data_IF_278390593718
#
_entry.id   IF_278390593718
#
_cell.length_a   1.000
_cell.length_b   1.000
_cell.length_c   1.000
_cell.angle_alpha   90.00
_cell.angle_beta   90.00
_cell.angle_gamma   90.00
#
_symmetry.space_group_name_H-M   'P 1'
#
loop_
_entity.id
_entity.type
_entity.pdbx_description
1 polymer ?
#
# COMPACT_ATOMS: atom_id res chain seq x y z
N UNK A 1 48.19 35.93 -37.96
CA UNK A 1 47.42 35.29 -36.97
C UNK A 1 46.24 35.62 -36.81
N UNK A 2 45.48 34.89 -35.92
CA UNK A 2 43.74 34.50 -36.35
C UNK A 2 42.90 35.75 -35.66
N UNK A 3 41.76 35.54 -36.23
CA UNK A 3 40.81 36.53 -36.08
C UNK A 3 40.19 36.58 -33.96
N UNK A 4 39.47 37.95 -33.95
CA UNK A 4 38.57 37.77 -32.55
C UNK A 4 37.38 38.10 -32.79
N UNK A 5 36.05 37.24 -32.50
CA UNK A 5 34.93 37.34 -32.87
C UNK A 5 34.41 37.84 -32.23
N UNK A 6 33.45 38.79 -32.75
CA UNK A 6 32.43 40.08 -31.85
C UNK A 6 31.58 38.87 -31.02
N UNK A 7 31.27 39.18 -29.32
CA UNK A 7 30.04 38.68 -28.87
C UNK A 7 29.41 39.38 -28.50
N UNK A 8 28.25 39.71 -29.48
CA UNK A 8 27.39 40.22 -28.34
C UNK A 8 26.89 39.95 -27.23
N UNK A 9 26.86 40.38 -26.35
CA UNK A 9 26.21 40.39 -24.88
C UNK A 9 24.73 41.21 -24.90
N UNK A 10 23.16 40.40 -25.75
CA UNK A 10 22.42 41.29 -25.42
C UNK A 10 22.04 40.66 -24.01
N UNK A 11 21.37 41.83 -23.09
CA UNK A 11 20.67 42.44 -21.94
C UNK A 11 19.35 41.47 -21.86
N UNK A 12 18.84 40.65 -21.40
CA UNK A 12 17.58 40.75 -20.84
C UNK A 12 16.79 41.52 -20.23
N UNK A 13 16.03 42.50 -20.66
CA UNK A 13 15.57 43.42 -19.73
C UNK A 13 13.69 42.46 -19.69
N UNK A 14 13.73 42.17 -18.20
CA UNK A 14 12.82 41.85 -17.75
C UNK A 14 11.64 42.86 -17.86
N UNK A 15 10.54 43.16 -19.01
CA UNK A 15 9.25 43.75 -18.62
C UNK A 15 7.97 42.88 -18.45
N UNK A 16 7.77 43.10 -16.97
CA UNK A 16 6.25 42.93 -16.78
C UNK A 16 5.12 43.38 -17.41
N UNK A 17 4.25 42.73 -17.71
CA UNK A 17 2.91 42.91 -18.48
C UNK A 17 2.06 42.28 -18.74
N UNK A 18 1.21 42.42 -17.53
CA UNK A 18 -0.07 41.24 -17.07
C UNK A 18 -1.01 42.05 -18.60
N UNK A 19 -1.86 41.03 -18.89
CA UNK A 19 -2.83 40.79 -19.58
C UNK A 19 -3.72 39.54 -19.51
N UNK A 20 -4.33 39.47 -19.01
CA UNK A 20 -5.27 38.11 -19.02
C UNK A 20 -6.02 39.18 -20.08
N UNK A 21 -6.07 37.54 -21.23
CA UNK A 21 -7.32 37.14 -22.11
C UNK A 21 -7.63 35.54 -22.02
N UNK A 22 -8.85 35.15 -21.80
CA UNK A 22 -9.66 34.26 -22.12
C UNK A 22 -8.87 33.06 -22.89
N UNK A 23 -8.84 32.08 -22.35
CA UNK A 23 -9.01 30.31 -23.32
C UNK A 23 -9.92 30.06 -23.56
N UNK A 24 -10.70 30.58 -24.63
CA UNK A 24 -11.89 29.74 -25.87
C UNK A 24 -11.12 29.32 -26.83
N UNK A 25 -11.39 28.05 -26.56
CA UNK A 25 -10.98 27.05 -27.56
C UNK A 25 -10.50 25.57 -26.68
N UNK A 26 -11.71 24.66 -26.95
CA UNK A 26 -12.20 24.35 -28.38
C UNK A 26 -13.79 23.59 -28.38
N UNK A 27 -15.07 24.09 -28.47
CA UNK A 27 -16.15 23.50 -28.35
C UNK A 27 -16.45 22.96 -29.65
N UNK A 28 -16.11 23.38 -30.51
CA UNK A 28 -16.39 22.97 -32.04
C UNK A 28 -15.53 21.90 -32.87
N UNK A 29 -16.54 21.35 -32.46
CA UNK A 29 -16.78 19.58 -32.97
C UNK A 29 -18.08 19.07 -32.79
N UNK A 30 -19.51 18.43 -33.31
CA UNK A 30 -19.37 18.59 -34.77
C UNK A 30 -21.39 19.43 -35.02
N UNK A 31 -20.97 20.29 -35.75
CA UNK A 31 -22.59 21.03 -36.73
C UNK A 31 -22.18 20.40 -38.09
N UNK A 32 -21.71 19.31 -38.38
CA UNK A 32 -22.19 19.30 -39.87
C UNK A 32 -22.87 18.20 -40.16
N UNK A 33 -23.80 18.70 -40.75
CA UNK A 33 -25.28 18.52 -41.79
C UNK A 33 -26.04 19.44 -42.07
N UNK A 34 -25.88 20.45 -43.18
CA UNK A 34 -26.31 20.62 -43.73
C UNK A 34 -26.07 20.59 -45.31
N UNK A 35 -26.44 20.70 -46.62
CA UNK A 35 -27.69 20.01 -47.04
C UNK A 35 -27.50 19.36 -48.60
N UNK A 36 -28.45 18.48 -48.96
CA UNK A 36 -28.47 18.80 -50.30
C UNK A 36 -29.78 18.67 -50.59
N UNK A 37 -31.29 19.18 -51.12
CA UNK A 37 -32.43 18.80 -51.39
C UNK A 37 -31.87 18.71 -52.91
N UNK A 38 -33.34 17.90 -53.45
CA UNK A 38 -33.52 17.81 -55.45
C UNK A 38 -32.30 17.08 -55.88
N UNK A 39 -32.92 15.71 -56.77
CA UNK A 39 -32.25 14.87 -57.76
C UNK A 39 -32.68 14.05 -57.80
N UNK A 40 -33.82 13.21 -58.46
CA UNK A 40 -34.90 11.82 -58.51
C UNK A 40 -33.31 11.02 -59.13
N UNK A 41 -33.28 10.16 -58.36
CA UNK A 41 -32.93 9.00 -59.11
C UNK A 41 -33.28 7.11 -57.89
N UNK A 42 -33.96 6.65 -58.45
CA UNK A 42 -34.70 5.41 -57.37
C UNK A 42 -34.04 4.23 -56.92
N UNK A 43 -34.11 3.50 -55.97
CA UNK A 43 -34.68 2.75 -55.70
C UNK A 43 -35.35 2.01 -54.47
N UNK A 44 -36.49 1.82 -53.91
CA UNK A 44 -36.81 0.68 -52.73
C UNK A 44 -36.24 1.12 -51.39
N UNK A 45 -37.15 1.99 -50.69
CA UNK A 45 -37.18 2.56 -49.40
C UNK A 45 -38.87 1.85 -48.62
N UNK A 46 -38.45 0.40 -48.05
CA UNK A 46 -39.46 0.24 -47.12
C UNK A 46 -40.13 1.55 -46.31
N UNK A 47 -41.48 2.28 -46.42
CA UNK A 47 -41.83 3.32 -45.61
C UNK A 47 -42.20 2.25 -44.02
N UNK A 48 -41.33 3.04 -43.44
CA UNK A 48 -41.31 2.79 -42.02
C UNK A 48 -42.47 4.05 -41.63
N UNK A 49 -43.50 3.85 -40.97
CA UNK A 49 -44.40 4.94 -40.45
C UNK A 49 -43.95 5.78 -39.48
N UNK A 50 -44.37 7.05 -39.76
CA UNK A 50 -43.78 8.24 -39.21
C UNK A 50 -43.92 8.28 -37.70
N UNK A 51 -45.45 7.67 -36.82
CA UNK A 51 -44.97 7.51 -35.72
C UNK A 51 -43.95 7.26 -35.17
N UNK A 52 -42.67 5.98 -35.29
CA UNK A 52 -41.71 5.57 -34.77
C UNK A 52 -41.02 6.42 -34.95
N UNK A 53 -40.99 7.46 -35.67
CA UNK A 53 -39.41 8.61 -35.69
C UNK A 53 -39.69 9.28 -34.54
N UNK A 54 -41.16 9.73 -34.64
CA UNK A 54 -41.47 10.84 -33.29
C UNK A 54 -41.05 10.32 -31.88
N UNK A 55 -41.69 9.16 -31.49
CA UNK A 55 -41.16 8.29 -30.20
C UNK A 55 -39.25 8.25 -30.09
N UNK A 56 -39.05 7.59 -31.17
CA UNK A 56 -37.57 7.98 -31.02
C UNK A 56 -36.96 9.12 -30.86
N UNK A 57 -37.51 10.15 -31.30
CA UNK A 57 -36.81 11.57 -31.10
C UNK A 57 -36.95 12.35 -29.65
N UNK A 58 -38.70 11.87 -28.86
CA UNK A 58 -39.04 12.01 -28.06
C UNK A 58 -37.90 11.48 -26.89
N UNK A 59 -37.48 9.99 -26.85
CA UNK A 59 -36.61 9.91 -25.81
C UNK A 59 -35.26 10.09 -25.91
N UNK A 60 -34.86 10.32 -26.94
CA UNK A 60 -33.62 11.06 -27.73
C UNK A 60 -33.65 12.71 -26.61
N UNK A 61 -34.80 13.23 -27.37
CA UNK A 61 -34.82 14.94 -26.42
C UNK A 61 -34.59 14.84 -24.95
N UNK A 62 -35.17 13.73 -24.51
CA UNK A 62 -35.52 13.67 -22.59
C UNK A 62 -34.02 13.48 -22.16
N UNK A 63 -33.63 12.20 -22.71
CA UNK A 63 -31.64 11.85 -22.00
C UNK A 63 -31.32 13.10 -22.29
N UNK A 64 -30.89 13.87 -23.61
CA UNK A 64 -30.36 15.00 -23.58
C UNK A 64 -30.90 15.79 -22.50
N UNK A 65 -31.60 15.90 -22.61
CA UNK A 65 -32.17 17.18 -21.30
C UNK A 65 -31.80 17.07 -20.41
N UNK A 66 -31.58 16.15 -19.80
CA UNK A 66 -31.74 15.27 -18.30
C UNK A 66 -29.57 15.32 -18.22
N UNK A 67 -29.40 15.17 -19.47
CA UNK A 67 -27.27 15.04 -19.33
C UNK A 67 -26.73 16.81 -19.81
N UNK A 68 -28.12 17.45 -20.36
CA UNK A 68 -27.39 19.27 -19.94
C UNK A 68 -27.99 19.32 -18.76
N UNK A 69 -28.66 19.10 -17.97
CA UNK A 69 -28.95 19.65 -16.36
C UNK A 69 -27.90 19.02 -15.67
N UNK A 70 -27.19 18.01 -15.72
CA UNK A 70 -26.20 17.17 -15.03
C UNK A 70 -24.98 18.34 -15.39
N UNK A 71 -24.92 18.30 -16.61
CA UNK A 71 -24.13 19.65 -16.94
C UNK A 71 -23.20 20.47 -16.41
N UNK A 72 -24.65 21.19 -16.70
CA UNK A 72 -25.12 22.64 -15.54
C UNK A 72 -25.03 22.69 -13.88
N UNK A 73 -25.26 21.77 -13.51
CA UNK A 73 -24.74 21.29 -12.07
C UNK A 73 -23.33 21.06 -11.91
N UNK A 74 -22.71 20.32 -12.58
CA UNK A 74 -21.24 20.35 -12.85
C UNK A 74 -20.46 21.71 -12.77
N UNK A 75 -20.74 22.55 -13.86
CA UNK A 75 -20.32 24.09 -14.49
C UNK A 75 -20.69 25.12 -13.18
N UNK A 76 -21.46 24.78 -12.29
CA UNK A 76 -21.79 25.27 -11.03
C UNK A 76 -20.57 25.26 -9.62
N UNK A 77 -20.79 23.83 -9.70
CA UNK A 77 -19.37 23.32 -8.72
C UNK A 77 -18.25 23.42 -8.96
N UNK A 78 -17.66 24.18 -10.28
CA UNK A 78 -16.48 24.14 -10.82
C UNK A 78 -15.67 25.08 -10.02
N UNK A 79 -14.95 24.59 -8.72
CA UNK A 79 -14.18 25.07 -8.46
C UNK A 79 -12.46 24.55 -9.46
N UNK A 80 -11.69 25.90 -9.13
CA UNK A 80 -10.42 25.89 -10.60
C UNK A 80 -9.72 25.33 -10.27
N UNK A 81 -9.23 24.20 -9.31
CA UNK A 81 -8.53 22.85 -8.90
C UNK A 81 -9.29 21.40 -9.67
N UNK A 82 -10.36 21.42 -10.19
CA UNK A 82 -11.18 20.19 -10.08
C UNK A 82 -10.83 19.45 -11.64
N UNK A 83 -10.01 20.30 -12.60
CA UNK A 83 -9.97 20.35 -14.09
C UNK A 83 -9.85 18.93 -14.12
N UNK A 84 -9.27 17.92 -13.57
CA UNK A 84 -9.01 16.64 -14.37
C UNK A 84 -10.54 15.43 -14.01
N UNK A 85 -11.04 15.89 -12.50
CA UNK A 85 -12.03 14.85 -12.14
C UNK A 85 -13.06 15.17 -13.21
N UNK A 86 -13.15 16.97 -13.76
CA UNK A 86 -13.88 17.35 -14.43
C UNK A 86 -14.31 16.33 -15.93
N UNK A 87 -12.83 16.73 -16.85
CA UNK A 87 -12.44 15.85 -17.70
C UNK A 87 -13.05 14.52 -17.64
N UNK A 88 -12.56 13.70 -16.58
CA UNK A 88 -13.19 12.52 -16.37
C UNK A 88 -14.49 12.39 -16.50
N UNK A 89 -15.15 12.93 -16.05
CA UNK A 89 -16.67 13.08 -15.49
C UNK A 89 -17.63 13.13 -16.66
N UNK A 90 -16.87 14.28 -17.90
CA UNK A 90 -17.12 14.77 -18.93
C UNK A 90 -17.04 13.36 -19.90
N UNK A 91 -15.86 12.72 -20.37
CA UNK A 91 -15.52 11.86 -21.54
C UNK A 91 -17.02 10.52 -20.59
N UNK A 92 -17.15 9.89 -19.16
CA UNK A 92 -18.11 8.71 -19.05
C UNK A 92 -19.26 9.82 -19.10
N UNK A 93 -19.87 10.90 -18.99
CA UNK A 93 -21.10 11.16 -19.26
C UNK A 93 -21.02 10.82 -21.21
N UNK A 94 -19.99 11.37 -21.93
CA UNK A 94 -20.46 11.13 -23.26
C UNK A 94 -19.95 9.81 -23.49
N UNK A 95 -19.52 8.85 -23.06
CA UNK A 95 -19.26 7.39 -23.34
C UNK A 95 -21.29 6.81 -23.21
N UNK A 96 -21.54 6.96 -22.01
CA UNK A 96 -23.10 7.13 -21.65
C UNK A 96 -23.90 7.22 -23.04
N UNK A 97 -23.38 8.44 -23.40
CA UNK A 97 -24.29 9.34 -24.09
C UNK A 97 -24.45 8.38 -25.80
N UNK A 98 -23.11 8.12 -26.23
CA UNK A 98 -22.57 7.28 -27.43
C UNK A 98 -23.62 5.77 -27.03
N UNK A 99 -23.31 5.25 -26.25
CA UNK A 99 -23.89 3.78 -25.62
C UNK A 99 -25.57 3.94 -26.00
N UNK A 100 -26.01 4.61 -25.24
CA UNK A 100 -27.53 4.98 -25.25
C UNK A 100 -28.02 5.10 -26.63
N UNK A 101 -27.42 6.17 -27.76
CA UNK A 101 -27.35 6.58 -29.04
C UNK A 101 -27.05 5.18 -29.84
N UNK A 102 -26.13 4.35 -29.60
CA UNK A 102 -25.91 3.22 -30.33
C UNK A 102 -26.90 2.01 -30.04
N UNK A 103 -27.33 1.82 -28.87
CA UNK A 103 -28.51 1.25 -28.27
C UNK A 103 -29.87 1.54 -29.30
N UNK A 104 -29.70 3.06 -29.09
CA UNK A 104 -31.18 3.42 -30.09
C UNK A 104 -31.56 3.05 -31.60
N UNK A 105 -30.26 3.41 -31.95
CA UNK A 105 -29.84 3.43 -33.46
C UNK A 105 -30.03 1.71 -33.81
N UNK A 106 -29.30 0.55 -33.06
CA UNK A 106 -29.51 -0.72 -33.23
C UNK A 106 -30.87 -1.52 -32.44
N UNK A 107 -31.50 -1.02 -31.88
CA UNK A 107 -32.71 -1.66 -31.74
C UNK A 107 -33.82 -0.79 -32.57
N UNK A 108 -33.59 -0.60 -33.62
CA UNK A 108 -34.92 -0.35 -34.66
C UNK A 108 -35.45 -1.88 -35.00
N UNK A 109 -34.97 -2.10 -34.73
CA UNK A 109 -35.40 -3.89 -35.16
C UNK A 109 -36.82 -5.24 -33.48
N UNK A 110 -36.46 -4.15 -32.16
CA UNK A 110 -36.91 -4.80 -31.09
C UNK A 110 -38.08 -3.81 -30.84
N UNK A 111 -39.23 -4.70 -29.98
CA UNK A 111 -40.14 -4.85 -29.67
C UNK A 111 -40.55 -3.24 -28.77
N UNK A 112 -41.64 -2.66 -28.56
CA UNK A 112 -41.94 -1.30 -28.02
C UNK A 112 -41.48 -0.87 -26.61
N UNK A 113 -41.88 -2.43 -26.00
CA UNK A 113 -41.25 -2.08 -24.48
C UNK A 113 -39.93 -2.03 -24.46
N UNK A 114 -39.07 -2.72 -24.71
CA UNK A 114 -37.37 -1.92 -24.74
C UNK A 114 -37.07 -1.35 -24.53
N UNK A 115 -37.60 -0.56 -26.02
CA UNK A 115 -37.53 1.40 -26.43
C UNK A 115 -37.88 2.27 -24.77
N UNK A 116 -39.32 1.47 -24.00
CA UNK A 116 -39.86 2.32 -23.13
C UNK A 116 -38.76 2.64 -21.50
N UNK A 117 -37.81 1.26 -21.43
CA UNK A 117 -37.21 1.00 -20.22
C UNK A 117 -35.78 1.54 -20.67
N UNK A 118 -35.30 1.80 -21.95
CA UNK A 118 -33.46 2.54 -22.52
C UNK A 118 -33.15 3.89 -21.99
N UNK A 119 -34.51 4.82 -21.44
CA UNK A 119 -34.23 5.95 -21.08
C UNK A 119 -34.24 6.18 -19.67
N UNK A 120 -35.17 5.35 -18.85
CA UNK A 120 -34.51 5.04 -17.05
C UNK A 120 -33.41 4.47 -16.91
N UNK A 121 -32.99 3.41 -17.41
CA UNK A 121 -31.64 2.94 -17.59
C UNK A 121 -30.22 4.13 -17.56
N UNK A 122 -30.70 4.33 -18.99
CA UNK A 122 -29.84 5.72 -19.14
C UNK A 122 -29.77 7.06 -18.13
N UNK A 123 -30.60 7.37 -17.78
CA UNK A 123 -30.95 8.02 -16.28
C UNK A 123 -30.26 7.58 -15.03
N UNK A 124 -30.16 6.26 -14.67
CA UNK A 124 -30.21 5.50 -13.68
C UNK A 124 -28.37 5.80 -13.83
N UNK A 125 -27.32 5.49 -14.49
CA UNK A 125 -26.31 4.96 -15.38
C UNK A 125 -25.89 6.13 -15.03
N UNK A 126 -26.55 7.49 -15.88
CA UNK A 126 -26.05 9.35 -15.88
C UNK A 126 -26.01 9.35 -14.36
N UNK A 127 -26.94 9.48 -13.04
CA UNK A 127 -27.05 9.52 -11.40
C UNK A 127 -26.77 8.88 -10.82
N UNK A 128 -25.89 8.11 -11.21
CA UNK A 128 -24.63 6.88 -10.27
C UNK A 128 -23.87 7.40 -10.96
N UNK A 129 -22.94 7.81 -12.22
CA UNK A 129 -22.05 8.57 -12.28
C UNK A 129 -21.61 10.43 -11.67
N UNK A 130 -23.08 10.83 -11.45
CA UNK A 130 -23.10 12.10 -10.83
C UNK A 130 -22.52 12.03 -9.28
N UNK A 131 -23.31 11.02 -8.87
CA UNK A 131 -23.10 10.47 -7.49
C UNK A 131 -21.90 10.16 -7.19
N UNK A 132 -21.38 9.61 -7.95
CA UNK A 132 -19.58 9.31 -7.63
C UNK A 132 -19.07 10.29 -7.61
N UNK A 133 -19.16 11.19 -8.84
CA UNK A 133 -18.34 12.35 -9.05
C UNK A 133 -18.32 13.22 -7.75
N UNK A 134 -19.38 13.13 -7.14
CA UNK A 134 -19.40 13.96 -5.73
C UNK A 134 -18.89 13.57 -4.54
N UNK A 135 -18.26 11.87 -4.74
CA UNK A 135 -17.96 11.49 -3.20
C UNK A 135 -16.44 11.42 -3.60
N UNK A 136 -15.58 11.54 -5.04
CA UNK A 136 -14.30 11.60 -4.97
C UNK A 136 -13.76 13.01 -4.43
N UNK A 137 -14.11 14.16 -4.77
CA UNK A 137 -13.01 15.53 -3.66
C UNK A 137 -13.33 15.06 -2.03
N UNK A 138 -14.30 14.37 -1.46
CA UNK A 138 -14.01 14.22 -0.02
C UNK A 138 -12.69 12.93 -0.03
N UNK A 139 -13.01 12.29 -0.69
CA UNK A 139 -12.14 10.90 -0.82
C UNK A 139 -10.43 11.21 -0.83
N UNK A 140 -10.37 12.18 -2.10
CA UNK A 140 -9.22 12.69 -2.35
C UNK A 140 -8.42 13.74 -1.40
N UNK A 141 -9.36 14.83 -0.64
CA UNK A 141 -9.19 15.10 0.65
C UNK A 141 -8.64 14.12 2.32
N UNK A 142 -9.47 12.99 1.96
CA UNK A 142 -8.76 12.33 3.16
C UNK A 142 -7.63 11.25 2.97
N UNK A 143 -7.18 11.02 1.53
CA UNK A 143 -6.01 10.32 0.73
C UNK A 143 -4.92 11.42 1.30
N UNK A 144 -5.27 12.59 0.62
CA UNK A 144 -4.35 13.64 0.85
C UNK A 144 -3.96 13.87 2.33
N UNK A 145 -4.73 14.25 3.51
CA UNK A 145 -4.38 13.91 4.78
C UNK A 145 -3.65 12.62 5.23
N UNK A 146 -4.72 11.33 4.86
CA UNK A 146 -3.77 10.50 5.20
C UNK A 146 -2.22 10.36 4.95
N UNK A 147 -2.45 10.99 3.58
CA UNK A 147 -0.51 10.69 3.14
C UNK A 147 0.07 11.82 4.22
N UNK A 148 -0.28 12.71 4.46
CA UNK A 148 0.30 13.66 5.40
C UNK A 148 0.87 12.56 6.79
N UNK A 149 0.00 12.36 7.17
CA UNK A 149 -0.09 11.42 8.62
C UNK A 149 0.95 10.52 8.63
N UNK A 150 0.94 9.63 7.26
CA UNK A 150 2.35 8.70 6.79
C UNK A 150 3.73 9.19 6.88
N UNK A 151 3.79 10.50 6.38
CA UNK A 151 5.00 10.96 6.41
C UNK A 151 5.40 11.36 7.71
N UNK A 152 4.41 11.88 8.56
CA UNK A 152 4.47 12.58 9.63
C UNK A 152 5.13 11.76 10.83
N UNK A 153 4.39 10.03 10.81
CA UNK A 153 4.55 8.74 11.20
C UNK A 153 5.80 8.23 10.80
N UNK A 154 6.65 8.74 9.55
CA UNK A 154 8.21 8.21 9.19
C UNK A 154 8.90 8.88 9.38
N UNK A 155 8.28 9.95 9.62
CA UNK A 155 9.76 10.63 10.24
C UNK A 155 9.89 10.59 11.71
N UNK A 156 8.95 10.30 12.54
CA UNK A 156 8.96 10.23 14.02
C UNK A 156 9.50 8.41 14.34
N UNK A 157 9.41 7.50 13.19
CA UNK A 157 10.07 6.48 13.51
C UNK A 157 11.56 6.65 13.21
N UNK A 158 12.04 7.72 12.14
CA UNK A 158 13.20 7.51 11.74
C UNK A 158 14.12 8.72 12.77
N UNK A 159 13.45 9.64 13.57
CA UNK A 159 14.18 10.28 14.58
C UNK A 159 14.08 9.73 15.77
N UNK A 160 13.01 8.35 15.92
CA UNK A 160 13.54 7.27 17.58
C UNK A 160 14.19 6.29 16.86
N UNK A 161 14.60 6.18 15.60
CA UNK A 161 15.71 5.28 15.28
C UNK A 161 17.49 5.65 15.86
N UNK A 162 17.06 7.06 15.28
CA UNK A 162 18.36 8.09 15.60
C UNK A 162 18.51 8.36 16.77
N UNK A 163 17.56 8.02 18.00
CA UNK A 163 17.43 8.58 18.96
C UNK A 163 18.25 7.01 19.87
N UNK A 164 17.16 6.03 19.69
CA UNK A 164 18.05 4.83 19.78
C UNK A 164 19.69 4.49 19.48
N UNK A 165 19.93 4.50 18.12
CA UNK A 165 21.55 4.76 17.66
C UNK A 165 22.69 5.21 18.76
N UNK A 166 22.02 6.20 19.06
CA UNK A 166 22.84 7.29 19.77
C UNK A 166 22.84 7.36 20.97
N UNK A 167 22.10 6.51 21.35
CA UNK A 167 22.16 6.27 23.15
C UNK A 167 22.24 5.08 23.54
N UNK A 168 21.88 3.83 22.43
CA UNK A 168 22.87 2.63 22.65
C UNK A 168 23.27 1.96 21.40
N UNK A 169 24.37 2.45 21.24
CA UNK A 169 25.58 2.28 19.81
C UNK A 169 25.86 0.18 19.47
N UNK A 170 25.31 0.06 21.17
CA UNK A 170 26.18 -1.42 20.61
C UNK A 170 25.23 -2.38 20.70
N UNK A 171 23.70 -1.93 20.82
CA UNK A 171 22.35 -2.45 20.44
C UNK A 171 22.39 -3.62 19.13
N UNK A 172 21.61 -4.52 19.60
CA UNK A 172 21.69 -5.60 18.38
C UNK A 172 20.09 -6.21 18.39
N UNK A 173 19.28 -5.49 18.90
CA UNK A 173 18.06 -5.33 18.77
C UNK A 173 17.17 -4.30 19.24
N UNK A 174 16.01 -3.88 18.13
CA UNK A 174 14.77 -2.67 18.54
C UNK A 174 14.87 -2.81 19.94
N UNK A 175 14.09 -1.40 19.83
CA UNK A 175 13.73 -0.98 21.13
C UNK A 175 12.36 -0.89 21.25
N UNK A 176 11.55 -1.09 22.01
CA UNK A 176 9.73 -0.81 21.75
C UNK A 176 9.55 -0.11 21.97
N UNK A 177 9.72 1.30 21.80
CA UNK A 177 9.45 2.02 21.20
C UNK A 177 9.97 2.47 19.79
N UNK A 178 10.51 2.03 19.32
CA UNK A 178 10.82 1.60 17.65
C UNK A 178 10.45 0.82 16.64
N UNK A 179 9.91 -0.02 17.24
CA UNK A 179 8.72 -0.90 17.04
C UNK A 179 7.53 -0.48 17.52
N UNK A 180 7.23 0.16 18.04
CA UNK A 180 5.51 1.13 17.96
C UNK A 180 6.01 2.12 17.21
N UNK A 181 6.80 2.83 16.75
CA UNK A 181 7.01 4.04 15.74
C UNK A 181 7.04 3.47 14.39
N UNK A 182 7.35 2.29 14.33
CA UNK A 182 7.13 1.66 13.01
C UNK A 182 5.71 0.70 12.75
N UNK A 183 5.48 -0.01 13.78
CA UNK A 183 4.13 -0.21 13.93
C UNK A 183 2.73 0.53 13.77
N UNK A 184 3.04 1.71 13.82
CA UNK A 184 2.24 3.00 13.62
C UNK A 184 2.24 3.57 12.21
N UNK A 185 3.65 3.49 11.60
CA UNK A 185 3.70 3.81 10.28
C UNK A 185 2.86 2.72 9.24
N UNK A 186 2.97 1.70 9.41
CA UNK A 186 2.37 0.18 9.10
C UNK A 186 0.70 0.34 8.87
N UNK A 187 0.14 0.90 10.33
CA UNK A 187 -1.23 1.12 10.71
C UNK A 187 -1.55 2.13 9.64
N UNK A 188 -0.67 3.40 9.63
CA UNK A 188 -1.18 4.48 8.48
C UNK A 188 -1.01 4.26 7.17
N UNK A 189 -0.10 3.40 6.97
CA UNK A 189 0.22 3.03 5.12
C UNK A 189 -1.18 2.16 5.04
N UNK A 190 -1.29 0.92 5.98
CA UNK A 190 -2.73 -0.10 5.51
C UNK A 190 -3.97 1.16 5.62
N UNK A 191 -4.16 1.81 6.58
CA UNK A 191 -5.07 2.77 6.50
C UNK A 191 -5.05 4.07 4.73
N UNK A 192 -4.04 4.25 4.60
CA UNK A 192 -3.90 5.13 3.61
C UNK A 192 -4.45 4.22 1.91
N UNK A 193 -3.95 2.97 2.31
CA UNK A 193 -4.07 1.88 0.94
C UNK A 193 -5.39 1.84 0.99
N UNK A 194 -6.41 1.34 2.05
CA UNK A 194 -7.49 1.57 2.12
C UNK A 194 -8.42 2.48 1.32
N UNK A 195 -8.06 3.81 1.91
CA UNK A 195 -8.98 5.02 1.08
C UNK A 195 -8.15 5.12 -0.37
N UNK A 196 -7.47 4.28 -0.86
CA UNK A 196 -6.93 4.40 -2.47
C UNK A 196 -7.71 3.40 -2.92
N UNK A 197 -7.95 2.51 -2.46
CA UNK A 197 -8.79 1.48 -3.30
C UNK A 197 -10.54 1.50 -2.99
N UNK A 198 -10.87 2.50 -1.94
CA UNK A 198 -11.79 3.37 -1.92
C UNK A 198 -12.49 4.27 -3.01
N UNK A 199 -11.06 4.45 -3.39
CA UNK A 199 -10.78 5.73 -4.44
C UNK A 199 -11.10 5.11 -6.03
N UNK A 200 -11.10 4.15 -5.71
CA UNK A 200 -10.84 3.72 -7.39
C UNK A 200 -12.16 3.92 -7.74
N UNK A 201 -12.02 3.91 -9.27
CA UNK A 201 -13.86 3.77 -9.86
C UNK A 201 -14.30 2.54 -9.86
N UNK A 202 -13.36 1.42 -10.14
CA UNK A 202 -14.08 0.32 -10.24
C UNK A 202 -13.63 -0.27 -8.82
N UNK A 203 -14.53 -0.97 -7.93
CA UNK A 203 -14.41 -1.07 -6.48
C UNK A 203 -14.30 -2.45 -6.60
N UNK A 204 -13.45 -3.32 -6.40
CA UNK A 204 -13.11 -4.46 -5.83
C UNK A 204 -13.68 -4.83 -4.62
N UNK A 205 -14.64 -5.18 -4.05
CA UNK A 205 -15.22 -5.96 -2.80
C UNK A 205 -14.51 -6.93 -2.19
N UNK A 206 -13.78 -7.78 -3.05
CA UNK A 206 -12.87 -8.94 -2.46
C UNK A 206 -11.59 -8.03 -2.04
N UNK A 207 -10.70 -7.41 -2.79
CA UNK A 207 -9.04 -6.24 -2.68
C UNK A 207 -9.85 -5.94 -1.44
N UNK A 208 -10.99 -4.81 -1.10
CA UNK A 208 -11.00 -4.06 -0.10
C UNK A 208 -11.43 -4.94 0.95
N UNK A 209 -11.83 -5.94 1.10
CA UNK A 209 -12.18 -6.71 2.55
C UNK A 209 -10.74 -7.11 2.98
N UNK A 210 -10.04 -7.63 1.99
CA UNK A 210 -8.71 -7.87 2.60
C UNK A 210 -7.78 -6.63 3.07
N UNK A 211 -7.60 -5.10 2.60
CA UNK A 211 -7.16 -4.33 3.09
C UNK A 211 -7.51 -4.25 4.01
N UNK A 212 -8.79 -4.23 4.39
CA UNK A 212 -9.33 -3.92 6.04
C UNK A 212 -8.86 -5.01 6.85
N UNK A 213 -9.39 -6.40 6.46
CA UNK A 213 -8.90 -6.95 7.47
C UNK A 213 -6.87 -6.90 7.27
N UNK A 214 -6.16 -6.87 6.75
CA UNK A 214 -4.60 -6.18 6.82
C UNK A 214 -5.10 -4.87 7.83
N UNK A 215 -5.77 -3.58 7.96
CA UNK A 215 -5.87 -2.66 8.53
C UNK A 215 -5.96 -3.36 10.50
N UNK A 216 -6.91 -4.25 10.52
CA UNK A 216 -7.27 -4.59 11.66
C UNK A 216 -6.42 -5.28 11.87
N UNK A 217 -5.24 -6.26 11.20
CA UNK A 217 -4.26 -6.93 11.92
C UNK A 217 -3.38 -6.43 12.37
N UNK A 218 -2.53 -5.04 11.63
CA UNK A 218 -1.64 -4.27 11.94
C UNK A 218 -2.03 -3.07 13.21
N UNK A 219 -3.60 -2.81 13.41
CA UNK A 219 -3.72 -2.40 14.65
C UNK A 219 -3.73 -3.15 16.27
N UNK A 220 -4.18 -4.62 15.67
CA UNK A 220 -4.10 -5.62 16.83
C UNK A 220 -2.34 -5.10 17.14
N UNK A 221 -1.62 -5.65 16.10
CA UNK A 221 -0.34 -5.65 16.38
C UNK A 221 -0.14 -4.03 17.22
N UNK A 222 -0.36 -2.78 16.85
CA UNK A 222 -0.03 -1.76 17.35
C UNK A 222 -0.43 -1.88 19.10
N UNK A 223 -1.58 -2.59 19.02
CA UNK A 223 -1.64 -2.48 20.61
C UNK A 223 -1.22 -3.20 21.16
N UNK A 224 -0.99 -4.45 20.79
CA UNK A 224 -0.25 -5.21 21.46
C UNK A 224 1.18 -5.04 22.27
N UNK A 225 1.64 -4.17 21.34
CA UNK A 225 3.19 -3.23 21.62
C UNK A 225 3.22 -2.24 22.59
N UNK A 226 2.16 -1.82 22.30
CA UNK A 226 1.57 -1.15 23.47
C UNK A 226 1.33 -1.56 24.95
N UNK A 227 0.50 -2.69 24.81
CA UNK A 227 0.75 -3.34 25.96
C UNK A 227 1.59 -3.73 26.78
N UNK A 228 2.67 -4.18 25.70
CA UNK A 228 4.13 -4.66 25.90
C UNK A 228 4.91 -3.77 27.17
N UNK A 229 4.72 -2.69 26.36
CA UNK A 229 5.51 -1.38 26.98
C UNK A 229 5.05 -1.03 28.19
N UNK A 230 3.55 -1.14 28.74
CA UNK A 230 2.77 -0.48 29.99
C UNK A 230 3.47 -1.60 30.92
N UNK A 231 3.18 -3.31 30.52
CA UNK A 231 3.95 -4.31 31.17
C UNK A 231 5.36 -4.06 32.15
N UNK A 232 6.17 -4.24 31.06
CA UNK A 232 7.51 -3.63 31.28
C UNK A 232 7.99 -2.63 32.33
N UNK A 233 6.81 -1.21 31.92
CA UNK A 233 7.03 0.00 33.19
C UNK A 233 6.31 -0.40 34.31
N UNK A 234 5.42 -1.13 34.53
CA UNK A 234 4.93 -1.63 35.59
C UNK A 234 5.77 -2.59 36.44
N UNK A 235 6.12 -3.65 35.74
CA UNK A 235 7.19 -4.41 36.20
C UNK A 235 8.77 -3.57 36.19
N UNK A 236 9.54 -2.82 36.19
CA UNK A 236 10.32 -1.68 36.54
C UNK A 236 10.13 -1.09 37.72
N UNK A 237 8.79 -0.49 37.22
CA UNK A 237 8.85 0.33 38.90
C UNK A 237 8.33 -0.54 40.07
N UNK A 238 7.89 -1.65 40.10
CA UNK A 238 8.16 -2.87 40.50
C UNK A 238 9.16 -2.98 41.59
N UNK A 239 10.03 -3.54 40.58
CA UNK A 239 11.51 -3.53 40.82
C UNK A 239 12.14 -2.28 41.45
N UNK A 240 11.43 -1.50 41.04
CA UNK A 240 12.17 -0.21 41.80
C UNK A 240 12.08 0.23 43.33
N UNK A 241 10.92 -0.16 43.99
CA UNK A 241 9.89 -0.41 45.15
C UNK A 241 10.69 -1.22 46.22
N UNK A 242 10.56 -2.41 45.02
CA UNK A 242 11.69 -3.16 46.35
C UNK A 242 13.22 -3.47 46.84
N UNK A 243 13.91 -3.11 45.59
CA UNK A 243 15.12 -2.24 45.52
C UNK A 243 15.51 -1.49 46.58
N UNK A 244 14.11 -0.39 46.91
CA UNK A 244 14.04 0.92 48.02
C UNK A 244 13.50 -0.10 48.91
N UNK A 245 12.67 -0.86 49.25
CA UNK A 245 12.42 -1.32 50.41
C UNK A 245 13.60 -2.39 50.76
N UNK A 246 14.56 -2.80 50.06
CA UNK A 246 15.74 -3.64 50.75
C UNK A 246 16.83 -2.57 51.47
N UNK A 247 17.00 -1.34 50.66
CA UNK A 247 17.96 -0.31 51.06
C UNK A 247 17.58 -0.07 52.58
N UNK A 248 16.11 -0.09 53.21
CA UNK A 248 15.58 0.64 53.72
C UNK A 248 15.61 -0.51 55.69
N UNK A 249 16.15 -1.55 54.80
CA UNK A 249 16.62 -2.97 55.73
C UNK A 249 17.96 -2.76 56.14
N UNK A 250 19.11 -2.15 55.34
CA UNK A 250 20.16 -2.10 55.63
C UNK A 250 20.57 -0.87 56.46
N UNK A 251 20.53 -0.27 56.95
CA UNK A 251 21.16 1.31 57.65
C UNK A 251 22.06 0.55 59.25
N UNK A 252 23.22 0.88 59.17
CA UNK A 252 24.00 0.31 59.94
C UNK A 252 23.87 0.68 61.55
N UNK A 253 24.24 -0.40 62.31
CA UNK A 253 23.95 -0.46 64.43
C UNK A 253 25.07 0.59 64.37
N UNK A 254 24.82 1.48 65.37
CA UNK A 254 25.57 2.97 65.97
C UNK A 254 27.07 2.38 66.65
N UNK A 255 28.15 3.15 66.17
CA UNK A 255 29.77 2.82 66.86
C UNK A 255 29.42 3.40 68.62
N UNK A 256 29.86 2.52 68.90
CA UNK A 256 30.74 3.24 70.15
C UNK A 256 31.85 3.83 70.14
N UNK A 257 31.91 5.04 71.41
CA UNK A 257 33.29 5.92 71.16
C UNK A 257 34.31 4.83 71.43
N UNK A 258 35.58 5.29 71.71
CA UNK A 258 36.80 4.89 71.99
C UNK A 258 37.38 4.60 73.31
N UNK A 259 37.92 3.66 74.18
CA UNK A 259 38.80 4.08 74.96
C UNK A 259 40.31 3.40 75.05
N UNK A 260 41.23 4.12 76.17
CA UNK A 260 42.55 3.82 75.77
C UNK A 260 42.98 2.71 76.57
N UNK A 261 44.20 2.31 76.01
CA UNK A 261 44.89 1.34 75.99
C UNK A 261 45.77 1.01 77.51
N UNK A 262 46.34 -0.33 77.60
CA UNK A 262 46.34 -1.81 77.91
C UNK A 262 47.21 -2.14 79.18
N UNK A 263 47.12 -3.84 79.41
CA UNK A 263 47.73 -4.38 80.29
C UNK A 263 47.27 -4.45 82.00
N UNK A 264 48.03 -5.85 82.63
CA UNK A 264 47.93 -7.39 82.12
C UNK A 264 47.35 -8.11 83.51
N UNK A 265 47.33 -9.57 83.14
CA UNK A 265 47.52 -11.07 83.79
C UNK A 265 45.80 -11.85 84.15
N UNK A 266 46.26 -13.07 84.04
CA UNK A 266 46.03 -14.49 84.33
C UNK A 266 45.54 -14.52 86.03
N UNK A 267 45.00 -15.63 86.61
CA UNK A 267 44.79 -17.08 86.06
C UNK A 267 43.62 -17.66 86.15
N UNK A 268 43.10 -18.80 86.07
CA UNK A 268 41.77 -19.52 86.01
C UNK A 268 42.02 -20.24 87.44
N UNK A 269 40.84 -21.16 87.67
CA UNK A 269 39.64 -21.96 87.19
C UNK A 269 38.49 -22.39 87.76
N UNK A 270 37.74 -23.14 86.70
CA UNK A 270 36.32 -23.88 86.86
C UNK A 270 35.47 -23.81 87.75
N UNK A 271 33.98 -25.09 87.57
CA UNK A 271 33.37 -25.25 87.10
C UNK A 271 32.18 -25.30 86.37
N UNK A 272 31.68 -25.81 85.65
CA UNK A 272 30.21 -26.16 85.14
C UNK A 272 29.32 -26.97 86.11
N UNK A 273 28.07 -26.46 86.05
CA UNK A 273 27.36 -27.61 85.96
C UNK A 273 25.65 -26.86 84.95
N UNK A 274 25.40 -27.72 83.66
CA UNK A 274 24.37 -28.67 83.96
C UNK A 274 22.99 -27.47 83.50
N UNK A 275 22.31 -28.12 82.44
CA UNK A 275 21.14 -27.59 81.75
C UNK A 275 20.02 -28.04 82.79
N UNK A 276 18.82 -27.35 82.85
CA UNK A 276 17.73 -27.53 82.87
C UNK A 276 16.30 -26.40 81.85
N UNK A 277 15.89 -26.94 81.04
CA UNK A 277 14.46 -26.94 80.71
C UNK A 277 13.65 -25.40 80.29
N UNK A 278 13.21 -25.70 79.19
CA UNK A 278 12.60 -24.69 78.70
C UNK A 278 11.00 -24.63 79.08
N UNK A 279 10.17 -23.35 79.16
CA UNK A 279 9.05 -23.15 78.53
C UNK A 279 9.08 -21.54 78.22
N UNK A 280 8.06 -20.98 76.96
CA UNK A 280 7.43 -21.10 75.95
C UNK A 280 7.35 -19.53 75.86
N UNK A 281 7.76 -19.21 74.12
CA UNK A 281 7.07 -17.74 73.59
C UNK A 281 6.64 -18.90 72.16
N UNK A 282 5.49 -17.69 72.42
CA UNK A 282 3.85 -17.87 71.78
C UNK A 282 4.30 -18.41 69.98
N UNK A 283 3.51 -19.30 70.05
CA UNK A 283 3.08 -19.71 68.48
C UNK A 283 2.06 -19.10 67.93
N UNK A 284 1.83 -18.88 66.00
CA UNK A 284 1.28 -18.20 65.49
C UNK A 284 0.47 -19.50 65.06
N UNK A 285 -0.54 -19.21 64.79
CA UNK A 285 -2.06 -19.95 64.49
C UNK A 285 -1.63 -21.29 63.61
N UNK A 286 -1.67 -22.49 63.37
CA UNK A 286 -1.25 -23.49 62.71
C UNK A 286 -1.91 -23.49 60.87
N UNK A 287 -3.19 -22.73 60.26
CA UNK A 287 -3.67 -22.98 59.56
C UNK A 287 -3.11 -21.86 58.53
N UNK A 288 -2.09 -20.87 58.36
CA UNK A 288 -1.00 -19.60 57.65
C UNK A 288 -0.37 -21.46 57.29
N UNK A 289 0.13 -21.74 58.14
CA UNK A 289 1.28 -22.76 58.15
C UNK A 289 0.93 -23.88 57.00
N UNK A 290 -0.39 -24.46 56.77
CA UNK A 290 -0.76 -25.25 56.21
C UNK A 290 -0.85 -25.46 54.98
N UNK A 291 -1.52 -23.61 54.31
CA UNK A 291 -1.58 -23.65 53.07
C UNK A 291 -0.49 -23.23 52.40
N UNK A 292 0.74 -22.37 52.74
CA UNK A 292 2.21 -22.33 52.53
C UNK A 292 2.92 -23.81 52.18
N UNK A 293 2.39 -24.45 53.16
CA UNK A 293 3.01 -25.79 52.81
C UNK A 293 2.43 -26.80 51.91
N UNK A 294 1.14 -26.62 51.21
CA UNK A 294 0.46 -27.23 50.39
C UNK A 294 0.76 -26.37 48.89
N UNK A 295 0.88 -25.46 48.80
CA UNK A 295 1.60 -24.43 47.93
C UNK A 295 3.13 -24.67 47.02
N UNK A 296 3.85 -25.26 48.20
CA UNK A 296 5.08 -24.51 48.07
C UNK A 296 5.82 -26.52 47.86
N UNK A 297 4.86 -27.62 48.48
CA UNK A 297 4.89 -28.60 47.46
C UNK A 297 4.57 -28.94 46.12
N UNK A 298 3.42 -28.46 45.61
CA UNK A 298 3.23 -28.26 44.72
C UNK A 298 4.07 -27.96 43.34
N UNK A 299 4.98 -26.80 43.66
CA UNK A 299 5.97 -26.13 42.56
C UNK A 299 7.55 -26.92 43.15
N UNK A 300 7.24 -27.67 44.17
CA UNK A 300 8.55 -28.91 44.17
C UNK A 300 7.95 -29.65 42.98
N UNK A 301 7.17 -30.25 43.50
CA UNK A 301 6.43 -31.69 42.42
C UNK A 301 7.09 -30.85 40.77
N UNK A 302 6.45 -30.12 40.57
CA UNK A 302 6.25 -29.33 39.51
C UNK A 302 7.73 -28.98 38.98
N UNK A 303 8.94 -28.84 39.52
CA UNK A 303 9.82 -28.91 39.34
C UNK A 303 10.92 -29.67 39.03
N UNK A 304 10.59 -30.92 40.27
CA UNK A 304 10.86 -32.56 40.06
C UNK A 304 10.62 -32.57 39.08
N UNK A 305 9.48 -32.67 37.95
CA UNK A 305 8.86 -33.54 37.16
C UNK A 305 9.82 -32.92 35.97
N UNK A 306 10.25 -31.91 36.28
CA UNK A 306 11.11 -30.73 34.90
C UNK A 306 12.48 -31.12 35.19
N UNK A 307 12.94 -31.39 36.09
CA UNK A 307 14.36 -32.00 36.25
C UNK A 307 14.88 -33.34 36.28
N UNK A 308 14.07 -34.45 36.34
CA UNK A 308 14.24 -35.79 35.96
C UNK A 308 14.39 -36.71 34.80
N UNK A 309 14.30 -35.28 33.31
CA UNK A 309 14.41 -35.85 32.03
C UNK A 309 16.30 -35.81 32.30
N UNK A 310 17.02 -36.62 32.07
CA UNK A 310 18.31 -36.37 31.59
C UNK A 310 18.71 -35.68 30.80
N UNK A 311 19.66 -34.83 30.15
CA UNK A 311 19.75 -33.97 29.27
C UNK A 311 19.84 -35.40 28.37
N UNK A 312 19.10 -34.94 27.16
CA UNK A 312 19.01 -35.18 25.93
C UNK A 312 20.14 -34.35 25.54
N UNK A 313 21.53 -35.27 25.86
CA UNK A 313 22.85 -34.97 24.67
C UNK A 313 21.92 -34.55 23.46
N UNK A 314 22.19 -33.50 22.97
CA UNK A 314 21.67 -32.70 21.68
C UNK A 314 22.68 -33.56 20.83
N UNK A 315 22.56 -34.40 20.38
CA UNK A 315 23.51 -35.29 18.85
C UNK A 315 22.96 -33.92 18.34
N UNK A 316 24.40 -33.44 18.04
CA UNK A 316 24.76 -32.18 17.36
C UNK A 316 23.39 -31.53 16.14
N UNK A 317 22.75 -31.08 16.42
CA UNK A 317 21.70 -30.56 15.21
C UNK A 317 22.27 -31.26 14.06
N UNK A 318 21.43 -31.87 13.78
CA UNK A 318 21.72 -32.22 12.38
C UNK A 318 21.33 -30.71 12.01
N UNK A 319 22.38 -30.03 10.55
CA UNK A 319 22.17 -29.02 10.42
C UNK A 319 21.09 -28.97 9.35
N UNK A 320 19.39 -27.90 10.06
CA UNK A 320 18.53 -27.85 9.31
C UNK A 320 18.98 -27.67 8.24
N UNK A 321 18.93 -28.03 7.14
CA UNK A 321 19.14 -27.77 5.51
C UNK A 321 18.86 -26.41 5.76
N UNK A 322 19.97 -25.53 5.30
CA UNK A 322 19.49 -23.82 4.97
C UNK A 322 18.13 -23.97 3.98
N UNK A 323 17.20 -23.06 4.50
CA UNK A 323 16.69 -23.24 3.02
C UNK A 323 16.87 -22.50 2.01
N UNK A 324 17.54 -22.81 1.18
CA UNK A 324 18.41 -22.23 0.07
C UNK A 324 17.72 -22.50 -1.21
N UNK A 325 17.39 -21.50 -2.15
CA UNK A 325 16.79 -21.34 -3.29
C UNK A 325 14.97 -21.18 -3.26
N UNK A 326 14.45 -21.25 -4.39
CA UNK A 326 13.23 -21.04 -4.51
C UNK A 326 12.48 -21.70 -3.29
N UNK A 327 11.59 -21.22 -2.98
CA UNK A 327 10.53 -21.93 -1.50
C UNK A 327 9.00 -21.55 -1.92
N UNK A 328 7.81 -22.56 -2.01
CA UNK A 328 6.58 -22.17 -2.04
C UNK A 328 6.15 -22.40 -0.27
N UNK A 329 5.65 -20.98 -0.10
CA UNK A 329 5.33 -20.58 1.59
C UNK A 329 3.57 -20.39 1.31
N UNK A 330 2.87 -20.54 1.90
CA UNK A 330 1.13 -19.97 1.46
C UNK A 330 0.66 -19.80 0.15
N UNK A 331 1.77 -20.21 -0.71
CA UNK A 331 1.22 -20.20 -2.38
C UNK A 331 1.84 -19.26 -3.04
N UNK A 332 3.00 -18.34 -2.03
CA UNK A 332 3.44 -17.31 -2.65
C UNK A 332 4.74 -17.88 -2.79
N UNK A 333 5.90 -18.05 -3.91
CA UNK A 333 7.67 -18.32 -4.40
C UNK A 333 8.26 -17.08 -3.20
N UNK A 334 9.24 -17.17 -2.60
CA UNK A 334 10.41 -16.98 -2.43
C UNK A 334 11.75 -17.37 -2.78
N UNK A 335 12.84 -16.94 -2.02
CA UNK A 335 14.09 -16.82 -2.98
C UNK A 335 14.98 -16.55 -1.73
N UNK A 336 15.75 -17.70 -1.13
CA UNK A 336 16.16 -17.75 0.04
C UNK A 336 17.91 -17.76 -0.37
N UNK A 337 18.76 -17.40 0.20
CA UNK A 337 20.14 -17.06 -0.10
C UNK A 337 20.90 -18.18 0.48
N UNK A 338 22.27 -18.21 -0.18
CA UNK A 338 22.92 -19.27 0.54
C UNK A 338 23.16 -19.42 2.43
N UNK A 339 23.16 -17.69 2.38
CA UNK A 339 22.88 -17.60 3.79
C UNK A 339 22.14 -18.16 4.72
N UNK A 340 20.66 -18.50 4.07
CA UNK A 340 19.36 -18.42 4.55
C UNK A 340 18.48 -17.35 4.26
N UNK A 341 19.32 -15.99 4.11
CA UNK A 341 18.99 -14.85 4.11
C UNK A 341 17.31 -14.63 2.57
N UNK A 342 16.34 -13.39 3.08
CA UNK A 342 15.34 -13.68 2.30
C UNK A 342 15.52 -13.18 1.41
N UNK A 343 16.00 -13.47 -0.33
CA UNK A 343 16.00 -11.93 -1.65
C UNK A 343 14.67 -10.94 -1.88
N UNK A 344 15.13 -9.63 -1.36
CA UNK A 344 13.99 -8.78 -2.07
C UNK A 344 14.51 -8.28 -2.99
N UNK A 345 13.51 -7.46 -3.90
CA UNK A 345 13.77 -6.67 -5.32
C UNK A 345 14.30 -7.63 -6.61
N UNK A 346 14.88 -7.30 -7.33
CA UNK A 346 15.78 -7.92 -8.37
C UNK A 346 16.62 -9.09 -8.35
N UNK A 347 16.33 -10.11 -8.52
CA UNK A 347 16.95 -11.27 -8.29
C UNK A 347 17.50 -12.03 -9.84
N UNK A 348 18.90 -12.39 -9.72
CA UNK A 348 19.12 -13.09 -11.36
C UNK A 348 18.99 -14.45 -10.57
N UNK A 349 18.52 -15.32 -11.51
CA UNK A 349 19.26 -17.01 -11.03
C UNK A 349 18.85 -17.80 -12.48
N UNK A 350 19.79 -18.72 -12.28
CA UNK A 350 20.25 -19.11 -14.31
C UNK A 350 19.86 -19.08 -14.97
N UNK A 351 20.29 -17.31 -14.91
CA UNK A 351 20.07 -16.69 -16.35
C UNK A 351 18.47 -16.29 -16.62
N UNK A 352 17.64 -15.87 -15.96
CA UNK A 352 16.69 -15.25 -15.79
C UNK A 352 16.54 -14.03 -14.60
N UNK A 353 15.82 -13.32 -14.91
CA UNK A 353 16.07 -12.33 -14.10
C UNK A 353 14.10 -11.99 -13.21
N UNK A 354 13.71 -12.24 -11.91
CA UNK A 354 12.52 -12.25 -11.24
C UNK A 354 12.75 -11.16 -10.36
N UNK A 355 11.71 -10.82 -9.77
CA UNK A 355 11.45 -9.45 -8.78
C UNK A 355 10.50 -9.87 -7.47
N UNK A 356 10.92 -9.99 -6.40
CA UNK A 356 10.64 -10.37 -5.10
C UNK A 356 10.22 -9.08 -4.52
N UNK A 357 9.55 -8.79 -4.06
CA UNK A 357 8.79 -7.33 -3.67
C UNK A 357 9.12 -7.41 -1.98
N UNK A 358 8.65 -5.84 -1.38
CA UNK A 358 9.47 -5.50 0.42
C UNK A 358 9.32 -6.84 1.08
N UNK A 359 8.13 -8.08 0.98
CA UNK A 359 7.89 -8.64 1.75
C UNK A 359 8.58 -10.34 1.42
N UNK A 360 9.48 -10.07 -0.03
CA UNK A 360 10.19 -11.24 -0.41
C UNK A 360 9.62 -12.26 -1.30
N UNK A 361 8.40 -11.92 -1.12
CA UNK A 361 7.56 -12.61 -2.43
C UNK A 361 7.36 -12.12 -4.02
N UNK A 362 7.76 -13.26 -4.90
CA UNK A 362 7.63 -13.45 -6.05
C UNK A 362 6.66 -12.47 -6.57
N UNK A 363 7.06 -11.74 -7.66
CA UNK A 363 5.58 -10.99 -8.80
C UNK A 363 5.68 -11.51 -10.30
N UNK A 364 4.57 -11.52 -10.57
CA UNK A 364 4.14 -11.81 -11.53
C UNK A 364 3.14 -11.01 -12.65
N UNK A 365 3.08 -10.65 -13.68
CA UNK A 365 2.45 -9.50 -14.25
C UNK A 365 3.76 -8.33 -14.75
N UNK A 366 2.64 -7.38 -14.71
CA UNK A 366 3.31 -5.81 -14.91
C UNK A 366 3.37 -5.01 -13.43
N UNK A 367 5.08 -4.90 -13.75
CA UNK A 367 5.55 -4.19 -12.50
C UNK A 367 6.45 -2.84 -12.69
N UNK A 368 5.72 -2.11 -12.40
CA UNK A 368 6.80 -0.54 -12.38
C UNK A 368 7.73 -0.45 -11.74
N UNK A 369 8.78 -0.25 -12.14
CA UNK A 369 10.21 -0.68 -11.29
C UNK A 369 10.76 0.96 -12.19
N UNK A 370 11.13 1.78 -10.89
CA UNK A 370 11.94 3.19 -11.33
C UNK A 370 11.65 4.12 -12.60
N UNK A 371 10.76 4.03 -12.54
CA UNK A 371 10.06 4.85 -13.99
C UNK A 371 9.93 3.77 -15.07
N UNK A 372 10.21 3.08 -15.20
CA UNK A 372 10.01 1.81 -16.10
C UNK A 372 9.23 1.06 -15.98
N UNK A 373 8.60 0.42 -16.96
CA UNK A 373 7.49 -0.81 -16.77
C UNK A 373 7.73 -2.61 -17.32
N UNK A 374 7.86 -3.34 -16.54
CA UNK A 374 8.16 -4.53 -17.01
C UNK A 374 7.31 -5.80 -16.95
N UNK A 375 7.57 -6.62 -17.28
CA UNK A 375 6.67 -7.83 -17.53
C UNK A 375 7.14 -8.76 -16.87
N UNK A 376 6.77 -9.86 -15.62
CA UNK A 376 6.76 -11.17 -15.40
C UNK A 376 6.04 -12.17 -15.65
N UNK A 377 6.67 -12.96 -16.58
CA UNK A 377 5.73 -14.12 -17.00
C UNK A 377 5.36 -14.97 -15.58
N UNK A 378 3.85 -15.68 -15.92
CA UNK A 378 3.35 -16.60 -15.05
C UNK A 378 4.20 -17.30 -14.18
N UNK A 379 5.95 -17.81 -14.55
CA UNK A 379 6.58 -18.59 -13.50
C UNK A 379 7.56 -17.54 -13.27
N UNK A 380 7.27 -15.93 -13.12
CA UNK A 380 7.97 -15.50 -12.41
C UNK A 380 9.40 -14.49 -13.50
N UNK A 381 9.90 -15.22 -14.37
CA UNK A 381 10.88 -14.54 -15.16
C UNK A 381 10.50 -13.45 -16.05
N UNK A 382 11.31 -12.85 -16.04
CA UNK A 382 11.11 -11.09 -16.40
C UNK A 382 11.14 -11.46 -18.10
N UNK A 383 10.17 -11.49 -18.55
CA UNK A 383 9.99 -11.20 -20.47
C UNK A 383 10.85 -9.98 -20.86
N UNK A 384 11.77 -10.18 -22.33
CA UNK A 384 12.02 -9.77 -22.98
C UNK A 384 11.53 -9.63 -24.53
N UNK A 385 11.76 -8.27 -25.39
CA UNK A 385 10.98 -8.80 -26.84
C UNK A 385 9.52 -8.44 -26.65
N UNK A 386 8.85 -9.04 -27.29
CA UNK A 386 7.34 -9.80 -27.73
C UNK A 386 6.36 -9.75 -26.54
N UNK A 387 5.37 -9.19 -25.74
CA UNK A 387 4.60 -9.78 -25.24
C UNK A 387 3.07 -9.49 -25.74
N UNK A 388 2.23 -10.34 -25.87
CA UNK A 388 0.88 -10.14 -25.71
C UNK A 388 0.08 -10.15 -24.50
N UNK A 389 -0.36 -9.14 -24.43
CA UNK A 389 -1.46 -9.04 -23.06
C UNK A 389 -2.74 -9.07 -23.51
N UNK A 390 -3.62 -9.89 -23.10
CA UNK A 390 -5.04 -10.05 -23.50
C UNK A 390 -4.65 -9.90 -25.08
N UNK A 391 -5.11 -8.98 -25.74
CA UNK A 391 -4.89 -8.70 -27.50
C UNK A 391 -4.21 -7.70 -27.62
N UNK A 392 -3.59 -7.29 -26.76
CA UNK A 392 -2.54 -6.08 -27.03
C UNK A 392 -0.78 -6.63 -26.98
N UNK A 393 -0.48 -6.12 -28.12
CA UNK A 393 1.60 -6.24 -27.85
C UNK A 393 1.57 -4.76 -27.26
N UNK A 394 2.80 -5.29 -26.57
CA UNK A 394 3.59 -4.81 -26.13
C UNK A 394 5.47 -4.90 -26.49
N UNK A 395 6.25 -4.07 -26.81
CA UNK A 395 7.82 -4.70 -26.59
C UNK A 395 8.63 -4.25 -25.74
N UNK A 396 9.49 -5.36 -25.14
CA UNK A 396 10.25 -5.14 -24.17
C UNK A 396 11.61 -4.97 -24.51
N UNK A 397 12.43 -4.25 -24.08
CA UNK A 397 14.29 -4.07 -24.78
C UNK A 397 14.80 -5.12 -24.14
N UNK A 398 15.68 -5.53 -24.21
CA UNK A 398 16.65 -6.61 -23.78
C UNK A 398 17.13 -6.32 -22.18
N UNK A 399 17.24 -5.49 -21.93
CA UNK A 399 16.54 -4.84 -20.19
C UNK A 399 15.25 -5.15 -19.50
N UNK A 400 14.81 -6.04 -20.52
CA UNK A 400 13.13 -5.43 -19.92
C UNK A 400 12.48 -4.73 -19.68
N UNK A 401 12.98 -3.50 -19.93
CA UNK A 401 12.20 -2.00 -20.40
C UNK A 401 11.34 -2.25 -20.99
N UNK A 402 9.79 -1.72 -21.04
CA UNK A 402 9.02 -1.29 -21.46
C UNK A 402 9.27 -0.52 -22.65
N UNK A 403 8.98 -0.47 -24.20
CA UNK A 403 8.81 0.88 -25.16
C UNK A 403 7.88 1.20 -24.61
N UNK A 404 7.94 2.76 -24.64
CA UNK A 404 6.33 3.54 -24.92
C UNK A 404 7.02 4.83 -25.66
N UNK A 405 5.71 5.41 -26.33
CA UNK A 405 5.61 6.69 -26.62
C UNK A 405 6.50 7.13 -28.52
N UNK A 406 6.95 5.92 -28.59
CA UNK A 406 8.00 5.55 -29.79
C UNK A 406 8.04 4.94 -31.12
N UNK A 407 8.17 5.63 -32.22
CA UNK A 407 8.94 4.53 -33.23
C UNK A 407 10.12 3.65 -32.69
N UNK A 408 10.20 2.26 -33.08
CA UNK A 408 11.48 1.49 -33.27
C UNK A 408 11.53 0.03 -34.09
N UNK A 409 12.56 -0.15 -34.43
CA UNK A 409 12.65 -1.16 -35.49
C UNK A 409 13.19 -2.47 -34.51
N UNK A 410 11.92 -3.58 -35.35
CA UNK A 410 12.44 -5.51 -35.04
C UNK A 410 12.85 -5.74 -36.31
N UNK A 411 13.88 -6.65 -36.29
CA UNK A 411 13.97 -7.13 -37.61
C UNK A 411 14.16 -6.46 -39.38
N UNK A 412 14.97 -5.19 -39.38
CA UNK A 412 14.08 -4.32 -40.81
C UNK A 412 12.91 -3.48 -40.37
N UNK A 413 11.61 -4.19 -39.96
CA UNK A 413 10.71 -3.30 -40.02
C UNK A 413 9.87 -2.29 -38.54
N UNK A 414 9.56 -1.06 -38.77
CA UNK A 414 9.23 -0.59 -38.28
C UNK A 414 7.96 -0.66 -37.43
N UNK A 415 7.69 -0.63 -36.00
CA UNK A 415 6.66 -0.54 -34.99
C UNK A 415 6.60 0.81 -34.19
N UNK A 416 5.04 1.02 -33.94
CA UNK A 416 5.31 2.12 -33.03
C UNK A 416 4.06 1.56 -31.86
N UNK A 417 4.44 2.25 -30.99
CA UNK A 417 4.07 1.75 -29.26
C UNK A 417 3.27 3.47 -29.02
N UNK A 418 2.23 3.01 -28.15
CA UNK A 418 1.92 4.39 -27.73
C UNK A 418 2.32 4.36 -26.39
N UNK A 419 1.25 5.54 -25.86
CA UNK A 419 2.16 6.12 -24.54
C UNK A 419 2.02 4.39 -23.06
N UNK A 420 0.81 4.27 -22.96
CA UNK A 420 0.81 2.97 -22.29
C UNK A 420 1.53 1.73 -22.79
N UNK A 421 2.55 2.09 -23.85
CA UNK A 421 3.06 1.01 -24.62
C UNK A 421 2.63 -0.15 -25.34
N UNK A 422 1.22 -0.13 -25.92
CA UNK A 422 0.73 -0.86 -26.51
C UNK A 422 1.04 -0.38 -28.08
N UNK A 423 0.86 -1.34 -28.83
CA UNK A 423 1.11 -1.54 -29.73
C UNK A 423 0.18 -0.87 -30.90
N UNK A 424 0.17 -0.33 -32.08
CA UNK A 424 -0.28 0.62 -32.98
C UNK A 424 -0.69 -0.41 -33.94
N UNK A 425 -1.86 -0.71 -34.35
CA UNK A 425 -1.89 -2.26 -35.44
C UNK A 425 -3.32 -1.01 -36.09
N UNK A 426 -3.35 -1.76 -37.21
CA UNK A 426 -4.71 -0.89 -38.60
C UNK A 426 -5.01 0.45 -38.41
N UNK A 427 -3.91 1.25 -38.27
CA UNK A 427 -4.08 2.74 -37.95
C UNK A 427 -2.76 3.57 -38.65
N UNK A 428 -3.11 4.84 -38.42
CA UNK A 428 -2.02 5.56 -38.77
C UNK A 428 -1.85 6.12 -37.74
N UNK A 429 0.16 6.77 -37.54
CA UNK A 429 0.58 7.25 -36.32
C UNK A 429 1.73 8.28 -37.35
N UNK A 430 1.58 9.61 -37.09
CA UNK A 430 2.45 10.63 -37.57
C UNK A 430 2.10 10.44 -38.88
N UNK A 431 0.95 10.64 -39.83
CA UNK A 431 1.06 9.95 -41.54
C UNK A 431 1.81 8.87 -41.58
N UNK A 432 2.31 7.76 -41.00
CA UNK A 432 2.50 6.80 -41.28
C UNK A 432 1.74 5.54 -41.35
N UNK A 433 1.41 4.60 -41.97
CA UNK A 433 0.47 3.67 -41.99
C UNK A 433 1.12 2.49 -41.65
N UNK A 434 0.72 1.51 -40.62
CA UNK A 434 0.51 0.71 -39.76
C UNK A 434 -0.42 -0.34 -40.14
N UNK A 435 0.02 -1.33 -40.53
CA UNK A 435 -0.54 -2.68 -40.57
C UNK A 435 -1.35 -3.55 -39.88
N UNK A 436 -1.87 -4.54 -39.81
CA UNK A 436 -2.40 -5.60 -38.97
C UNK A 436 -1.25 -6.08 -37.70
N UNK A 437 0.09 -6.16 -38.35
CA UNK A 437 1.02 -6.86 -37.09
C UNK A 437 1.43 -5.58 -36.94
N UNK A 438 1.48 -4.56 -37.43
CA UNK A 438 1.48 -3.31 -36.62
C UNK A 438 3.00 -3.09 -37.26
N UNK A 439 3.46 -3.38 -38.32
CA UNK A 439 4.73 -3.13 -39.08
C UNK A 439 3.90 -1.88 -39.83
N UNK A 440 4.78 -0.73 -40.21
CA UNK A 440 5.10 0.21 -41.12
C UNK A 440 5.06 -0.08 -42.39
N UNK A 441 3.92 0.43 -43.03
CA UNK A 441 3.69 -0.05 -44.74
C UNK A 441 3.85 1.77 -45.68
N UNK A 442 4.43 1.55 -46.33
CA UNK A 442 4.56 2.78 -47.34
C UNK A 442 3.53 2.84 -48.07
#
# INVERSE_FOLDING_TARGET
MFASKSERKVHYSIRKFSIGVASVAVASLFLGGVVHAEGVGGRNTSTVTSSGQDTSKKYADEVKSHYQSILEKVRKSLEKDRHTQNVGLITKLSEIKKKYLYELEVNVLLEEKSKAELPSKAKAELDAAFEQFKKEPELTKKVAEAQKKVEEAKKKAEDQKEEDFRNYPTNTYKTIELEIAESDVKVKEAELELLKEEAKEHRDEGTIKQVEEKVKSEKAEATRLEKIKTERKKAEEAKRKAAEEDKVKEKPAEQPQPAPAPQPEKPAPAPKPENPAEQPKAEKPADQQAEEDYARRSEEEYNRLTQQQPPKTEKPAQPSTPKTGWKQENGMWYFYNTDGSMATGWLQNNGSWYYLNSNGAMVTGWLQNNGSWYYLNANGSMATDWVKDGDTWYYLEASGAMKASQWFKVSDKWYYVNGSGALAVNTTVDSYRVNANGEWVN
#
